data_IF_096652630036
#
_entry.id   IF_096652630036
#
_cell.length_a   1.000
_cell.length_b   1.000
_cell.length_c   1.000
_cell.angle_alpha   90.00
_cell.angle_beta   90.00
_cell.angle_gamma   90.00
#
_symmetry.space_group_name_H-M   'P 1'
#
loop_
_entity.id
_entity.type
_entity.pdbx_description
1 polymer ?
#
# COMPACT_ATOMS: atom_id res chain seq x y z
N UNK A 1 9.70 -1.15 -11.94
CA UNK A 1 8.05 -0.39 -11.67
C UNK A 1 9.10 0.35 -10.35
N UNK A 2 8.66 1.67 -10.27
CA UNK A 2 8.49 2.54 -8.88
C UNK A 2 8.23 1.73 -7.60
N UNK A 3 8.73 1.65 -6.82
CA UNK A 3 8.57 1.15 -5.36
C UNK A 3 7.29 1.78 -4.86
N UNK A 4 6.68 2.93 -5.20
CA UNK A 4 5.19 3.66 -4.74
C UNK A 4 4.08 2.65 -5.62
N UNK A 5 4.30 2.73 -7.02
CA UNK A 5 4.05 1.98 -7.98
C UNK A 5 3.41 0.28 -7.40
N UNK A 6 4.98 -0.05 -6.78
CA UNK A 6 4.66 -1.64 -6.52
C UNK A 6 3.76 -1.61 -5.18
N UNK A 7 3.72 -0.73 -4.23
CA UNK A 7 2.96 -0.80 -2.89
C UNK A 7 1.81 -0.95 -3.44
N UNK A 8 1.16 0.41 -4.35
CA UNK A 8 -0.37 0.44 -4.53
C UNK A 8 -0.54 -0.87 -5.29
N UNK A 9 0.13 -1.39 -5.96
CA UNK A 9 -0.59 -2.56 -6.89
C UNK A 9 -0.58 -3.78 -5.71
N UNK A 10 0.24 -3.73 -4.89
CA UNK A 10 0.08 -5.06 -4.02
C UNK A 10 -1.16 -4.34 -3.31
N UNK A 11 -1.75 -3.31 -2.18
CA UNK A 11 -2.58 -2.83 -1.55
C UNK A 11 -4.03 -3.45 -2.65
N UNK A 12 -3.76 -2.85 -3.26
CA UNK A 12 -5.13 -3.29 -4.76
C UNK A 12 -5.51 -4.58 -4.86
N UNK A 13 -4.70 -5.35 -4.67
CA UNK A 13 -4.24 -6.60 -5.07
C UNK A 13 -5.42 -7.40 -3.53
N UNK A 14 -4.57 -6.92 -2.82
CA UNK A 14 -5.33 -7.55 -1.48
C UNK A 14 -6.99 -6.24 -1.36
N UNK A 15 -7.11 -5.32 -1.58
CA UNK A 15 -8.57 -5.11 -1.85
C UNK A 15 -9.02 -6.22 -2.25
N UNK A 16 -8.92 -6.65 -3.40
CA UNK A 16 -9.79 -7.12 -4.59
C UNK A 16 -9.73 -8.46 -3.75
N UNK A 17 -8.80 -9.09 -3.11
CA UNK A 17 -8.44 -10.47 -2.68
C UNK A 17 -10.00 -10.81 -1.37
N UNK A 18 -10.05 -9.40 -0.94
CA UNK A 18 -10.67 -9.59 -0.21
C UNK A 18 -12.61 -9.12 0.05
N UNK A 19 -12.71 -8.63 -1.48
CA UNK A 19 -13.69 -8.52 -1.86
C UNK A 19 -14.36 -7.08 -1.23
N UNK A 20 -13.59 -6.66 -0.74
CA UNK A 20 -13.84 -5.12 -0.45
C UNK A 20 -14.49 -4.13 -1.24
N UNK A 21 -15.71 -3.71 -1.03
CA UNK A 21 -16.65 -3.32 -2.26
C UNK A 21 -16.69 -1.39 -2.36
N UNK A 22 -15.78 -1.06 -1.20
CA UNK A 22 -15.05 -0.12 -0.90
C UNK A 22 -14.09 0.61 -0.25
N UNK A 23 -13.52 1.55 -0.30
CA UNK A 23 -12.37 1.42 1.04
C UNK A 23 -12.54 2.49 2.49
N UNK A 24 -13.88 2.17 2.55
CA UNK A 24 -14.80 2.44 3.70
C UNK A 24 -14.56 1.26 4.81
N UNK A 25 -14.11 -0.10 4.60
CA UNK A 25 -14.08 -1.60 4.93
C UNK A 25 -12.16 -1.30 5.61
N UNK A 26 -11.98 -0.60 4.35
CA UNK A 26 -10.30 -0.65 4.69
C UNK A 26 -9.83 0.69 5.52
N UNK A 27 -10.48 1.79 5.27
CA UNK A 27 -10.14 2.98 6.51
C UNK A 27 -10.72 2.41 7.75
N UNK A 28 -11.78 1.66 8.24
CA UNK A 28 -12.20 1.32 8.98
C UNK A 28 -11.61 0.21 9.88
N UNK A 29 -11.24 -0.95 9.03
CA UNK A 29 -10.00 -2.50 9.94
C UNK A 29 -8.56 -1.88 9.86
N UNK A 30 -8.54 -0.54 9.27
CA UNK A 30 -7.14 -0.44 9.71
C UNK A 30 -6.94 0.55 10.57
N UNK A 31 -7.48 1.53 10.83
CA UNK A 31 -7.81 3.08 11.46
C UNK A 31 -6.77 4.26 11.22
N UNK A 32 -6.16 3.61 9.85
CA UNK A 32 -5.27 4.56 8.78
C UNK A 32 -6.70 5.37 8.53
N UNK A 33 -6.41 6.88 8.70
CA UNK A 33 -6.99 7.87 8.12
C UNK A 33 -6.92 8.16 6.73
N UNK A 34 -8.21 8.03 6.36
CA UNK A 34 -8.79 7.94 4.95
C UNK A 34 -7.79 9.27 3.85
N UNK A 35 -7.26 10.09 4.26
CA UNK A 35 -6.48 11.46 3.65
C UNK A 35 -5.00 10.69 3.26
N UNK A 36 -4.85 9.50 4.44
CA UNK A 36 -3.54 9.10 4.04
C UNK A 36 -3.67 7.53 3.11
N UNK A 37 -4.77 7.09 3.28
CA UNK A 37 -4.92 5.34 2.35
C UNK A 37 -4.92 6.37 1.36
N UNK A 38 -6.12 7.61 0.59
CA UNK A 38 -6.30 8.06 -0.38
C UNK A 38 -4.50 8.35 -0.98
N UNK A 39 -3.87 9.26 -0.26
CA UNK A 39 -2.86 9.76 -0.87
C UNK A 39 -1.91 8.10 -1.44
N UNK A 40 -2.00 7.34 -0.56
CA UNK A 40 -0.86 5.97 -1.13
C UNK A 40 -1.76 5.73 -2.20
N UNK A 41 -2.81 5.62 -2.37
CA UNK A 41 -3.46 4.91 -3.95
C UNK A 41 -3.86 5.95 -5.02
N UNK A 42 -3.07 6.96 -4.58
CA UNK A 42 -3.24 7.93 -5.68
C UNK A 42 -2.04 8.08 -6.44
N UNK A 43 -2.14 8.76 -7.95
CA UNK A 43 -1.24 8.42 -8.89
C UNK A 43 -0.69 9.85 -9.15
N UNK A 44 -1.19 10.74 -8.39
CA UNK A 44 -0.60 12.13 -8.67
C UNK A 44 0.48 12.37 -7.88
N UNK A 45 0.34 11.67 -6.72
CA UNK A 45 1.56 12.00 -5.53
C UNK A 45 2.42 10.70 -5.08
N UNK A 46 3.55 10.70 -5.21
CA UNK A 46 4.62 9.67 -5.13
C UNK A 46 4.81 9.23 -3.56
N UNK A 47 3.76 8.93 -3.14
CA UNK A 47 3.38 8.74 -1.44
C UNK A 47 4.23 7.48 -0.59
N UNK A 48 4.96 7.08 0.10
CA UNK A 48 5.42 6.17 0.24
C UNK A 48 4.44 5.86 2.16
N UNK A 49 4.29 5.02 2.34
CA UNK A 49 4.06 4.83 4.02
C UNK A 49 5.10 4.55 4.81
N UNK A 50 4.77 4.59 6.06
CA UNK A 50 5.97 4.26 6.87
C UNK A 50 5.46 2.77 7.35
N UNK A 51 6.72 1.95 7.62
CA UNK A 51 6.27 0.80 8.29
C UNK A 51 5.47 0.78 9.18
N UNK A 52 5.41 1.03 10.31
CA UNK A 52 3.49 1.21 11.13
C UNK A 52 2.42 1.78 10.37
N UNK A 53 2.50 2.80 9.17
CA UNK A 53 1.37 2.78 8.79
C UNK A 53 1.26 1.77 7.43
N UNK A 54 1.96 1.02 7.17
CA UNK A 54 1.71 -0.28 6.20
C UNK A 54 1.05 -1.49 7.28
N UNK A 55 1.79 -1.59 8.43
CA UNK A 55 1.49 -2.87 9.22
C UNK A 55 -0.13 -2.54 9.21
N UNK A 56 -0.51 -1.45 9.91
CA UNK A 56 -2.07 -1.14 10.11
C UNK A 56 -2.63 -1.64 8.71
N UNK A 57 -2.25 -1.13 7.50
CA UNK A 57 -2.98 -1.39 6.39
C UNK A 57 -3.07 -2.77 5.83
N UNK A 58 -1.80 -3.67 5.85
CA UNK A 58 -1.91 -5.21 6.10
C UNK A 58 -2.91 -5.34 7.25
N UNK A 59 -3.17 -4.91 8.28
CA UNK A 59 -3.69 -5.92 9.09
C UNK A 59 -5.21 -5.45 8.36
N UNK A 60 -5.88 -4.17 8.06
CA UNK A 60 -6.97 -4.09 7.47
C UNK A 60 -7.36 -4.59 6.35
N UNK A 61 -6.18 -5.40 5.60
CA UNK A 61 -6.48 -6.18 4.61
C UNK A 61 -6.24 -7.53 5.07
N UNK A 62 -6.33 -8.04 5.92
CA UNK A 62 -6.07 -9.45 6.32
C UNK A 62 -5.24 -9.83 6.03
N UNK A 63 -3.93 -9.32 6.14
CA UNK A 63 -2.58 -9.92 5.92
C UNK A 63 -1.43 -9.51 6.45
N UNK A 64 -0.13 -9.19 6.53
CA UNK A 64 0.77 -9.36 7.37
C UNK A 64 2.29 -8.57 6.37
N UNK A 65 2.82 -8.23 7.26
CA UNK A 65 3.97 -7.70 6.54
C UNK A 65 4.78 -8.57 5.24
N UNK A 66 5.36 -9.98 5.83
CA UNK A 66 5.85 -10.83 5.56
C UNK A 66 4.79 -11.69 4.09
N UNK A 67 3.96 -11.76 4.05
CA UNK A 67 3.08 -11.92 2.73
C UNK A 67 3.11 -10.78 1.72
N UNK A 68 2.68 -9.59 2.53
CA UNK A 68 2.44 -8.44 1.30
C UNK A 68 3.82 -8.44 0.41
N UNK A 69 4.96 -8.22 0.83
CA UNK A 69 5.78 -8.14 0.24
C UNK A 69 6.29 -9.63 -0.25
N UNK A 70 5.16 -10.82 -0.26
CA UNK A 70 6.06 -11.90 -0.78
C UNK A 70 5.39 -11.94 -2.21
N UNK A 71 6.01 -11.14 -3.45
CA UNK A 71 5.57 -10.94 -4.76
C UNK A 71 6.90 -10.59 -5.22
N UNK A 72 6.62 -11.15 -6.53
CA UNK A 72 7.70 -10.56 -8.13
C UNK A 72 7.74 -9.31 -7.84
N UNK A 73 6.80 -8.51 -7.49
CA UNK A 73 6.40 -7.29 -7.92
C UNK A 73 8.08 -6.50 -7.40
N UNK A 74 8.20 -6.95 -6.54
CA UNK A 74 9.14 -6.19 -4.77
C UNK A 74 10.72 -6.49 -5.72
N UNK A 75 11.02 -7.44 -6.47
CA UNK A 75 12.71 -7.87 -6.54
C UNK A 75 13.18 -6.59 -7.53
N UNK A 76 12.60 -5.85 -8.70
CA UNK A 76 13.34 -4.72 -9.15
C UNK A 76 12.44 -3.27 -8.68
N UNK A 77 12.48 -3.10 -7.21
CA UNK A 77 11.58 -2.05 -7.72
C UNK A 77 12.65 -0.82 -7.84
N UNK A 78 12.56 0.72 -7.61
CA UNK A 78 13.78 1.41 -7.50
C UNK A 78 12.46 2.54 -7.10
N UNK A 79 13.50 3.34 -6.59
CA UNK A 79 12.97 4.51 -6.12
C UNK A 79 13.48 5.51 -6.27
N UNK A 80 13.33 6.37 -7.43
CA UNK A 80 13.95 6.86 -8.39
C UNK A 80 13.80 8.71 -7.61
N UNK A 81 13.02 9.11 -6.83
CA UNK A 81 13.25 10.17 -6.19
C UNK A 81 13.97 10.43 -5.29
N UNK A 82 14.75 9.18 -4.60
CA UNK A 82 15.83 9.60 -3.64
C UNK A 82 17.14 10.13 -4.58
N UNK A 83 16.78 9.95 -5.87
CA UNK A 83 17.99 10.80 -6.48
C UNK A 83 18.35 11.89 -6.40
N UNK A 84 17.70 12.66 -5.72
CA UNK A 84 18.25 13.86 -5.75
C UNK A 84 18.40 14.08 -4.42
N UNK A 85 19.52 13.95 -3.61
CA UNK A 85 20.27 14.14 -3.12
C UNK A 85 21.31 14.54 -3.63
#
# INVERSE_FOLDING_TARGET
MQLDEAIRTRINYFIEKNNMSSLWDLYKNSGVPKSTINALLGTEINSLPRLPTLLHICEGLNTNLKEFFDDPIFIDVEDSKEDIK
#
